data_IF_861764371099
#
_entry.id   IF_861764371099
#
_cell.length_a   1.000
_cell.length_b   1.000
_cell.length_c   1.000
_cell.angle_alpha   90.00
_cell.angle_beta   90.00
_cell.angle_gamma   90.00
#
_symmetry.space_group_name_H-M   'P 1'
#
loop_
_entity.id
_entity.type
_entity.pdbx_description
1 polymer ?
#
# COMPACT_ATOMS: atom_id res chain seq x y z
N UNK A 1 53.16 -11.47 -13.88
CA UNK A 1 51.88 -11.27 -13.77
C UNK A 1 51.13 -11.63 -12.92
N UNK A 2 51.01 -11.98 -12.07
CA UNK A 2 49.86 -12.98 -11.06
C UNK A 2 48.95 -11.78 -9.97
N UNK A 3 47.99 -11.26 -11.05
CA UNK A 3 46.80 -10.57 -10.02
C UNK A 3 45.39 -11.75 -10.08
N UNK A 4 45.78 -12.54 -10.98
CA UNK A 4 44.39 -13.26 -11.78
C UNK A 4 44.06 -14.31 -10.60
N UNK A 5 44.65 -15.37 -9.82
CA UNK A 5 44.88 -16.32 -9.14
C UNK A 5 44.07 -16.10 -7.50
N UNK A 6 44.73 -14.34 -7.48
CA UNK A 6 44.15 -14.06 -6.07
C UNK A 6 42.43 -13.96 -6.45
N UNK A 7 42.34 -13.21 -7.45
CA UNK A 7 41.05 -12.29 -7.69
C UNK A 7 39.51 -13.56 -7.85
N UNK A 8 40.16 -14.83 -8.20
CA UNK A 8 39.22 -16.06 -8.58
C UNK A 8 38.33 -16.45 -6.84
N UNK A 9 40.30 -16.41 -6.13
CA UNK A 9 40.00 -17.12 -4.39
C UNK A 9 38.72 -16.40 -3.97
N UNK A 10 39.23 -15.11 -3.94
CA UNK A 10 38.40 -13.81 -2.89
C UNK A 10 37.10 -14.20 -3.70
N UNK A 11 36.66 -14.15 -5.19
CA UNK A 11 35.29 -14.44 -5.45
C UNK A 11 34.29 -15.71 -4.63
N UNK A 12 35.51 -17.03 -5.11
CA UNK A 12 34.74 -18.04 -4.44
C UNK A 12 34.88 -18.47 -3.08
N UNK A 13 35.77 -17.37 -1.94
CA UNK A 13 35.28 -17.09 -0.47
C UNK A 13 33.77 -16.32 -0.31
N UNK A 14 33.68 -15.59 -1.54
CA UNK A 14 31.97 -14.52 -1.21
C UNK A 14 30.80 -16.05 -1.35
N UNK A 15 30.98 -16.83 -2.20
CA UNK A 15 30.34 -17.99 -2.50
C UNK A 15 29.74 -18.66 -1.37
N UNK A 16 31.43 -19.17 -0.81
CA UNK A 16 31.27 -20.02 0.54
C UNK A 16 30.68 -19.08 1.63
N UNK A 17 31.11 -18.41 2.05
CA UNK A 17 30.90 -17.64 3.26
C UNK A 17 29.15 -17.16 3.27
N UNK A 18 28.69 -16.59 1.60
CA UNK A 18 27.03 -16.55 1.64
C UNK A 18 26.52 -18.12 1.73
N UNK A 19 27.19 -18.93 1.03
CA UNK A 19 26.42 -20.13 1.11
C UNK A 19 26.30 -20.76 3.20
N UNK A 20 27.55 -20.71 3.73
CA UNK A 20 27.43 -20.77 5.00
C UNK A 20 26.65 -20.06 5.82
N UNK A 21 26.38 -19.05 5.71
CA UNK A 21 25.45 -18.13 6.42
C UNK A 21 24.15 -18.40 5.81
N UNK A 22 23.61 -18.70 4.65
CA UNK A 22 21.96 -19.19 3.86
C UNK A 22 21.68 -19.95 4.66
N UNK A 23 22.90 -21.50 5.00
CA UNK A 23 22.62 -22.59 5.80
C UNK A 23 22.58 -22.81 7.26
N UNK A 24 23.13 -21.42 8.13
CA UNK A 24 23.06 -21.79 9.21
C UNK A 24 24.31 -22.46 10.02
N UNK A 25 25.68 -22.10 9.17
CA UNK A 25 27.03 -23.17 9.45
C UNK A 25 27.58 -22.03 10.33
N UNK A 26 27.20 -20.44 10.23
CA UNK A 26 28.38 -19.54 10.21
C UNK A 26 27.77 -18.84 11.74
N UNK A 27 29.56 -18.81 12.64
CA UNK A 27 29.61 -19.22 14.08
C UNK A 27 29.18 -17.06 14.75
N UNK A 28 28.98 -16.47 14.04
CA UNK A 28 28.54 -14.51 13.96
C UNK A 28 28.95 -14.20 13.08
N UNK A 29 28.17 -13.08 12.89
CA UNK A 29 28.01 -13.00 11.59
C UNK A 29 27.24 -10.96 11.91
N UNK A 30 28.14 -10.06 11.00
CA UNK A 30 28.12 -8.81 10.48
C UNK A 30 27.08 -8.23 9.29
N UNK A 31 26.12 -8.17 9.74
CA UNK A 31 24.84 -7.78 8.58
C UNK A 31 25.21 -7.18 7.32
N UNK A 32 26.85 -6.33 7.56
CA UNK A 32 26.80 -5.58 6.82
C UNK A 32 27.76 -6.06 5.66
N UNK A 33 28.96 -7.06 6.22
CA UNK A 33 30.17 -7.29 5.92
C UNK A 33 28.79 -8.69 4.89
N UNK A 34 28.35 -9.50 5.35
CA UNK A 34 27.60 -10.61 4.81
C UNK A 34 26.35 -10.03 3.59
N UNK A 35 25.68 -8.58 3.71
CA UNK A 35 25.18 -8.06 2.02
C UNK A 35 25.96 -7.68 1.40
N UNK A 36 27.41 -7.56 2.04
CA UNK A 36 28.42 -7.19 0.63
C UNK A 36 29.04 -8.10 0.53
N UNK A 37 29.04 -9.81 0.44
CA UNK A 37 29.42 -10.29 -0.07
C UNK A 37 28.46 -11.16 -1.26
N UNK A 38 26.89 -10.60 -0.53
CA UNK A 38 25.51 -11.20 -1.17
C UNK A 38 25.64 -10.10 -2.60
N UNK A 39 25.99 -9.18 -2.12
CA UNK A 39 26.37 -8.39 -3.42
C UNK A 39 27.36 -8.78 -4.52
N UNK A 40 28.39 -9.24 -4.00
CA UNK A 40 29.48 -9.26 -4.81
C UNK A 40 28.90 -10.39 -5.99
N UNK A 41 28.05 -11.12 -5.18
CA UNK A 41 28.02 -12.97 -5.80
C UNK A 41 26.64 -12.18 -7.04
N UNK A 42 25.75 -11.46 -6.29
CA UNK A 42 24.98 -11.01 -7.44
C UNK A 42 25.45 -10.65 -8.22
N UNK A 43 26.31 -9.48 -8.15
CA UNK A 43 26.56 -9.08 -9.19
C UNK A 43 26.92 -9.74 -10.82
N UNK A 44 28.27 -10.66 -9.85
CA UNK A 44 28.86 -11.95 -10.32
C UNK A 44 28.23 -12.57 -11.35
N UNK A 45 26.87 -13.30 -10.55
CA UNK A 45 25.87 -14.10 -11.55
C UNK A 45 25.42 -13.32 -12.80
N UNK A 46 25.21 -11.96 -12.45
CA UNK A 46 24.56 -11.09 -13.33
C UNK A 46 25.51 -10.26 -14.33
N UNK A 47 26.76 -10.25 -14.13
CA UNK A 47 27.88 -10.27 -15.24
C UNK A 47 27.71 -11.41 -16.20
N UNK A 48 27.89 -13.01 -15.18
CA UNK A 48 28.14 -14.32 -16.05
C UNK A 48 26.86 -14.40 -16.99
N UNK A 49 26.01 -14.09 -16.93
CA UNK A 49 24.52 -14.18 -17.51
C UNK A 49 24.91 -13.60 -18.72
N UNK A 50 25.11 -11.85 -18.79
CA UNK A 50 24.88 -11.26 -19.89
C UNK A 50 26.50 -11.46 -20.77
N UNK A 51 27.28 -12.32 -20.16
CA UNK A 51 28.72 -12.48 -21.48
C UNK A 51 28.06 -14.06 -21.66
N UNK A 52 27.29 -14.66 -21.20
CA UNK A 52 26.51 -16.04 -21.96
C UNK A 52 27.20 -17.12 -21.15
N UNK A 53 27.77 -16.88 -19.97
CA UNK A 53 28.95 -18.23 -19.27
C UNK A 53 28.12 -18.65 -18.10
N UNK A 54 26.79 -17.74 -17.74
CA UNK A 54 26.22 -18.55 -16.56
C UNK A 54 26.26 -20.20 -16.44
N UNK A 55 25.55 -21.28 -17.51
CA UNK A 55 25.76 -22.89 -17.51
C UNK A 55 27.34 -23.17 -17.13
N UNK A 56 28.52 -22.71 -17.86
CA UNK A 56 29.41 -22.67 -17.54
C UNK A 56 29.84 -22.86 -16.22
N UNK A 57 29.92 -21.23 -15.64
CA UNK A 57 30.06 -21.77 -14.62
C UNK A 57 29.54 -22.02 -13.25
N UNK A 58 27.99 -22.54 -13.51
CA UNK A 58 27.38 -23.09 -12.94
C UNK A 58 27.78 -25.03 -12.74
N UNK A 59 28.25 -25.55 -14.11
CA UNK A 59 28.67 -26.65 -14.03
C UNK A 59 30.13 -26.58 -13.37
N UNK A 60 31.12 -25.90 -13.17
CA UNK A 60 32.54 -25.71 -11.97
C UNK A 60 31.94 -25.68 -11.14
N UNK A 61 30.89 -24.85 -10.64
CA UNK A 61 30.30 -24.42 -9.20
C UNK A 61 29.96 -25.75 -8.31
N UNK A 62 29.54 -26.49 -9.30
CA UNK A 62 28.63 -28.17 -8.79
C UNK A 62 29.54 -28.87 -8.58
N UNK A 63 30.66 -28.74 -9.34
CA UNK A 63 31.93 -29.66 -9.25
C UNK A 63 32.76 -29.35 -7.73
N UNK A 64 32.92 -27.89 -7.81
CA UNK A 64 33.18 -27.55 -6.25
C UNK A 64 32.39 -27.70 -5.22
N UNK A 65 31.27 -27.80 -5.15
CA UNK A 65 30.32 -28.15 -3.95
C UNK A 65 30.33 -29.63 -3.86
N UNK A 66 30.60 -30.80 -4.65
CA UNK A 66 30.43 -31.96 -4.71
C UNK A 66 32.26 -32.19 -3.81
N UNK A 67 33.43 -31.48 -4.23
CA UNK A 67 34.59 -32.00 -3.77
C UNK A 67 34.52 -30.97 -2.36
N UNK A 68 33.89 -30.45 -2.20
CA UNK A 68 33.84 -29.85 -0.80
C UNK A 68 32.89 -30.35 0.58
N UNK A 69 32.29 -31.48 -0.59
CA UNK A 69 31.13 -31.93 0.80
C UNK A 69 29.46 -31.09 0.89
N UNK A 70 29.85 -30.09 0.47
CA UNK A 70 28.81 -29.15 0.57
C UNK A 70 27.41 -29.47 -0.53
N UNK A 71 26.25 -29.04 -0.05
CA UNK A 71 25.10 -29.36 -0.76
C UNK A 71 25.04 -28.16 -1.81
N UNK A 72 24.75 -28.80 -2.50
CA UNK A 72 24.64 -27.99 -4.26
C UNK A 72 23.60 -27.30 -4.30
N UNK A 73 23.23 -25.69 -4.15
CA UNK A 73 22.39 -25.13 -4.71
C UNK A 73 22.53 -24.56 -5.73
N UNK A 74 21.52 -24.16 -6.57
CA UNK A 74 21.26 -23.84 -8.17
C UNK A 74 21.58 -22.55 -8.35
N UNK A 75 22.50 -22.07 -9.31
CA UNK A 75 22.65 -20.74 -9.22
C UNK A 75 21.55 -19.95 -9.50
N UNK A 76 20.51 -19.90 -9.60
CA UNK A 76 19.35 -19.26 -9.01
C UNK A 76 19.34 -18.45 -7.76
N UNK A 77 19.75 -19.48 -6.87
CA UNK A 77 19.60 -18.82 -5.42
C UNK A 77 20.39 -17.90 -5.04
N UNK A 78 21.64 -18.11 -5.66
CA UNK A 78 22.43 -17.23 -6.03
C UNK A 78 22.46 -15.79 -6.57
N UNK A 79 21.69 -15.61 -7.65
CA UNK A 79 20.72 -14.88 -8.29
C UNK A 79 20.35 -13.72 -7.28
N UNK A 80 19.50 -14.27 -6.42
CA UNK A 80 18.33 -13.66 -5.19
C UNK A 80 18.78 -14.16 -3.86
N UNK A 81 20.35 -13.85 -4.10
CA UNK A 81 20.85 -14.65 -2.38
C UNK A 81 20.69 -13.21 -1.67
N UNK A 82 20.16 -12.13 -1.85
CA UNK A 82 19.85 -10.95 -0.89
C UNK A 82 19.19 -11.24 0.08
N UNK A 83 17.69 -11.46 -1.00
CA UNK A 83 16.17 -11.94 -0.55
C UNK A 83 16.85 -13.18 0.73
N UNK A 84 17.51 -14.08 0.38
CA UNK A 84 17.59 -15.54 1.03
C UNK A 84 18.72 -14.69 2.89
N UNK A 85 19.52 -13.92 2.28
CA UNK A 85 20.33 -13.21 3.37
C UNK A 85 19.21 -12.89 4.36
N UNK A 86 18.50 -11.43 3.95
CA UNK A 86 17.65 -11.09 4.75
C UNK A 86 16.52 -11.80 5.53
N UNK A 87 15.88 -12.61 4.45
CA UNK A 87 15.37 -13.90 5.41
C UNK A 87 15.42 -14.67 6.29
N UNK A 88 16.95 -14.95 6.16
CA UNK A 88 17.41 -15.65 7.39
C UNK A 88 17.26 -14.95 8.46
N UNK A 89 17.85 -13.05 8.74
CA UNK A 89 17.93 -12.75 9.37
C UNK A 89 16.37 -12.17 10.17
N UNK A 90 15.68 -12.25 9.19
CA UNK A 90 14.22 -11.84 9.63
C UNK A 90 13.02 -13.28 10.46
N UNK A 91 13.99 -14.78 9.96
CA UNK A 91 13.40 -15.67 10.37
C UNK A 91 13.37 -16.27 11.40
N UNK A 92 15.45 -16.15 11.78
CA UNK A 92 16.06 -17.12 12.53
C UNK A 92 16.10 -16.05 14.06
N UNK A 93 15.66 -16.99 14.99
CA UNK A 93 15.60 -16.39 16.13
C UNK A 93 16.37 -16.49 16.90
N UNK A 94 17.79 -16.37 16.42
CA UNK A 94 19.08 -16.21 16.94
C UNK A 94 19.65 -14.63 16.96
N UNK A 95 19.32 -14.02 15.68
CA UNK A 95 19.42 -12.42 15.77
C UNK A 95 18.95 -11.60 16.19
N UNK A 96 19.74 -10.79 17.01
CA UNK A 96 19.17 -9.37 17.58
C UNK A 96 18.44 -8.69 17.08
N UNK A 97 17.92 -7.81 17.47
CA UNK A 97 16.45 -7.01 16.80
C UNK A 97 17.46 -5.60 16.33
N UNK A 98 19.22 -5.49 16.55
CA UNK A 98 19.98 -4.40 16.47
C UNK A 98 20.45 -5.22 14.88
N UNK A 99 20.27 -6.34 15.19
CA UNK A 99 21.10 -7.04 13.70
C UNK A 99 20.27 -7.00 12.42
N UNK A 100 19.00 -7.25 13.30
CA UNK A 100 17.71 -7.76 12.02
C UNK A 100 17.72 -6.05 11.68
N UNK A 101 17.59 -5.24 12.48
CA UNK A 101 17.58 -3.92 11.67
C UNK A 101 18.89 -2.98 11.10
N UNK A 102 19.68 -3.39 11.34
CA UNK A 102 21.21 -3.45 10.24
C UNK A 102 20.48 -4.18 8.53
N UNK A 103 20.97 -5.99 9.06
CA UNK A 103 20.05 -6.38 8.08
C UNK A 103 19.19 -5.59 6.82
N UNK A 104 18.17 -5.23 7.19
CA UNK A 104 17.07 -4.67 6.78
C UNK A 104 17.48 -2.89 5.74
N UNK A 105 18.38 -2.26 6.77
CA UNK A 105 18.91 -0.98 6.26
C UNK A 105 19.83 -1.42 4.90
N UNK A 106 21.46 -2.58 5.46
CA UNK A 106 21.60 -3.15 4.29
C UNK A 106 21.09 -3.76 3.10
N UNK A 107 19.67 -4.23 3.07
CA UNK A 107 19.07 -4.55 1.97
C UNK A 107 18.25 -3.91 1.02
N UNK A 108 17.66 -2.55 1.68
CA UNK A 108 17.33 -1.37 1.23
C UNK A 108 18.18 -0.65 0.44
N UNK A 109 19.41 -0.68 1.18
CA UNK A 109 20.44 0.47 0.45
C UNK A 109 21.16 -0.34 -1.00
N UNK A 110 20.81 -1.88 -1.13
CA UNK A 110 21.59 -2.78 -2.47
C UNK A 110 20.32 -2.66 -3.51
N UNK A 111 19.05 -2.62 -2.93
CA UNK A 111 17.74 -3.11 -3.37
C UNK A 111 16.61 -1.60 -3.38
N UNK A 112 15.78 -1.91 -2.80
CA UNK A 112 14.93 -0.69 -2.49
C UNK A 112 13.74 -1.30 -1.60
N UNK A 113 13.19 -0.28 -1.30
CA UNK A 113 12.09 -0.74 0.36
C UNK A 113 11.04 -1.46 -0.09
N UNK A 114 10.38 -1.08 -1.73
CA UNK A 114 9.41 -2.18 -2.58
C UNK A 114 9.97 -3.77 -2.78
N UNK A 115 11.39 -3.85 -2.55
CA UNK A 115 11.79 -5.20 -2.94
C UNK A 115 11.38 -5.39 -1.15
N UNK A 116 11.99 -4.52 -0.34
CA UNK A 116 11.64 -5.26 1.65
C UNK A 116 10.39 -5.48 1.52
N UNK A 117 9.47 -4.63 0.62
CA UNK A 117 8.08 -5.27 1.08
C UNK A 117 7.39 -6.59 0.37
N UNK A 118 8.23 -6.67 -0.78
CA UNK A 118 7.70 -8.14 -1.50
C UNK A 118 8.59 -8.91 -0.89
N UNK A 119 9.49 -8.75 -0.05
CA UNK A 119 10.12 -10.33 0.43
C UNK A 119 9.06 -10.22 1.99
N UNK A 120 8.83 -9.09 2.38
CA UNK A 120 8.70 -9.25 3.75
C UNK A 120 6.80 -9.86 3.70
N UNK A 121 6.01 -9.60 2.41
CA UNK A 121 5.10 -10.99 2.18
C UNK A 121 5.46 -11.93 1.69
N UNK A 122 6.47 -12.53 1.16
CA UNK A 122 6.51 -14.19 1.07
C UNK A 122 6.94 -14.71 2.37
N UNK A 123 6.94 -14.09 3.60
CA UNK A 123 7.74 -14.98 4.94
C UNK A 123 6.40 -15.39 5.35
N UNK A 124 5.06 -15.07 5.24
CA UNK A 124 4.01 -15.44 6.29
C UNK A 124 3.90 -15.60 7.16
N UNK A 125 4.66 -15.41 8.02
CA UNK A 125 4.77 -15.08 9.78
C UNK A 125 3.74 -13.89 10.22
N UNK A 126 2.64 -14.07 10.50
CA UNK A 126 1.83 -12.57 10.60
C UNK A 126 1.78 -11.67 10.94
N UNK A 127 2.08 -11.85 12.48
CA UNK A 127 2.61 -10.91 13.59
C UNK A 127 3.95 -10.32 13.64
N UNK A 128 5.30 -11.13 13.71
CA UNK A 128 6.64 -10.42 13.35
C UNK A 128 6.81 -9.75 12.13
N UNK A 129 6.47 -10.18 11.19
CA UNK A 129 6.46 -9.30 9.70
C UNK A 129 5.60 -8.01 9.66
N UNK A 130 4.87 -8.02 9.89
CA UNK A 130 3.86 -6.96 10.51
C UNK A 130 4.47 -5.94 11.47
N UNK A 131 5.10 -6.07 12.82
CA UNK A 131 5.63 -5.35 13.46
C UNK A 131 6.95 -5.18 12.66
N UNK A 132 7.87 -5.81 11.92
CA UNK A 132 9.51 -5.42 11.14
C UNK A 132 8.80 -4.23 10.01
N UNK A 133 7.78 -4.67 9.30
CA UNK A 133 7.34 -3.46 8.74
C UNK A 133 7.00 -1.96 8.90
N UNK A 134 5.98 -2.33 10.48
CA UNK A 134 5.80 -0.95 11.18
C UNK A 134 6.75 0.15 12.07
N UNK A 135 8.22 -1.08 12.50
CA UNK A 135 9.35 -0.22 12.61
C UNK A 135 10.03 -0.18 11.57
N UNK A 136 10.21 -0.12 10.28
CA UNK A 136 10.99 -0.04 9.73
C UNK A 136 10.68 0.38 8.12
N UNK A 137 9.54 0.26 7.43
CA UNK A 137 8.63 1.43 6.52
C UNK A 137 7.99 2.30 7.01
N UNK A 138 7.71 3.20 6.21
CA UNK A 138 7.27 4.75 5.88
C UNK A 138 5.65 4.04 6.24
N UNK A 139 4.84 5.02 6.97
CA UNK A 139 3.51 4.69 7.08
C UNK A 139 2.35 4.32 6.26
N UNK A 140 2.77 5.14 4.61
CA UNK A 140 2.02 4.95 3.58
C UNK A 140 2.24 2.84 2.85
N UNK A 141 3.37 2.28 3.44
CA UNK A 141 4.09 0.88 3.38
C UNK A 141 2.86 0.04 4.03
N UNK A 142 3.15 0.74 5.63
CA UNK A 142 2.10 -0.58 6.51
C UNK A 142 1.00 -0.43 5.69
N UNK A 143 0.20 0.75 5.66
CA UNK A 143 -1.33 0.90 5.17
C UNK A 143 -1.67 -0.14 3.86
N UNK A 144 -0.68 -0.02 3.22
CA UNK A 144 -0.50 -0.77 1.21
C UNK A 144 -0.53 -2.17 2.14
N UNK A 145 0.08 -2.66 2.94
CA UNK A 145 0.19 -4.24 3.56
C UNK A 145 -1.34 -4.61 4.05
N UNK A 146 -0.81 -3.76 5.17
CA UNK A 146 -2.47 -4.18 5.68
C UNK A 146 -3.70 -4.10 4.92
N UNK A 147 -3.89 -3.31 3.98
CA UNK A 147 -5.00 -3.64 2.73
C UNK A 147 -5.10 -4.97 1.96
N UNK A 148 -3.48 -4.97 1.36
CA UNK A 148 -3.93 -6.64 0.54
C UNK A 148 -4.38 -6.83 1.59
N UNK A 149 -3.96 -7.36 2.91
CA UNK A 149 -4.11 -8.58 3.91
C UNK A 149 -5.18 -8.49 4.34
N UNK A 150 -6.03 -7.44 4.32
CA UNK A 150 -7.51 -7.72 4.96
C UNK A 150 -8.22 -7.85 3.54
N UNK A 151 -7.63 -7.38 2.66
CA UNK A 151 -8.40 -7.76 1.08
C UNK A 151 -8.45 -9.53 1.04
N UNK A 152 -7.21 -9.80 1.33
CA UNK A 152 -7.18 -11.60 0.96
C UNK A 152 -7.72 -12.05 1.86
N UNK A 153 -7.94 -12.10 3.52
CA UNK A 153 -8.36 -12.16 4.48
C UNK A 153 -9.71 -12.59 4.37
N UNK A 154 -10.83 -11.52 3.80
CA UNK A 154 -11.81 -11.17 3.67
C UNK A 154 -12.03 -11.95 2.02
N UNK A 155 -11.56 -11.89 0.81
CA UNK A 155 -12.06 -13.15 -0.06
C UNK A 155 -11.62 -14.57 0.50
N UNK A 156 -10.82 -15.18 1.47
CA UNK A 156 -10.61 -16.14 1.52
C UNK A 156 -11.82 -16.71 2.42
N UNK A 157 -12.29 -15.74 3.05
CA UNK A 157 -13.57 -16.03 4.28
C UNK A 157 -15.15 -15.87 3.21
N UNK A 158 -14.96 -14.93 2.22
CA UNK A 158 -15.94 -15.49 1.29
C UNK A 158 -16.21 -16.77 0.49
N UNK A 159 -14.66 -17.46 0.18
CA UNK A 159 -15.04 -18.48 -0.42
C UNK A 159 -15.52 -19.77 0.80
N UNK A 160 -14.99 -19.28 1.75
CA UNK A 160 -14.94 -20.62 2.94
C UNK A 160 -16.82 -20.78 3.30
N UNK A 161 -17.74 -19.36 3.13
CA UNK A 161 -18.57 -18.90 2.83
C UNK A 161 -19.57 -19.07 2.01
N UNK A 162 -18.93 -19.85 0.92
CA UNK A 162 -19.79 -20.02 -0.17
C UNK A 162 -19.92 -19.13 -1.22
N UNK A 163 -19.46 -17.58 -0.53
CA UNK A 163 -20.19 -16.51 -1.64
C UNK A 163 -21.09 -15.74 -0.39
N UNK A 164 -21.37 -15.80 0.74
CA UNK A 164 -22.45 -15.96 1.46
C UNK A 164 -22.13 -14.11 1.78
N UNK A 165 -22.51 -13.34 1.08
CA UNK A 165 -22.19 -11.74 1.66
C UNK A 165 -22.98 -11.35 2.66
N UNK A 166 -23.70 -11.85 3.62
CA UNK A 166 -24.18 -11.66 4.64
C UNK A 166 -23.62 -11.74 5.54
N UNK A 167 -23.05 -12.82 5.79
CA UNK A 167 -21.80 -13.12 6.46
C UNK A 167 -20.43 -12.54 6.85
N UNK A 168 -20.09 -11.76 5.20
CA UNK A 168 -19.19 -11.03 5.12
C UNK A 168 -19.26 -9.87 5.71
N UNK A 169 -20.69 -8.75 5.37
CA UNK A 169 -21.03 -7.79 5.49
C UNK A 169 -21.11 -7.43 7.43
N UNK A 170 -21.50 -8.57 7.94
CA UNK A 170 -21.36 -8.68 9.22
C UNK A 170 -20.15 -8.72 9.85
N UNK A 171 -18.97 -9.26 9.02
CA UNK A 171 -17.74 -9.04 9.28
C UNK A 171 -16.40 -7.93 8.90
N UNK A 172 -17.54 -7.30 8.29
CA UNK A 172 -16.57 -6.12 7.86
C UNK A 172 -17.30 -4.62 8.23
N UNK A 173 -18.39 -4.79 8.86
CA UNK A 173 -19.21 -3.75 10.10
C UNK A 173 -18.63 -4.29 11.29
N UNK A 174 -18.13 -5.72 11.90
CA UNK A 174 -17.56 -5.63 13.30
C UNK A 174 -15.95 -5.53 12.61
N UNK A 175 -15.57 -5.17 12.06
CA UNK A 175 -13.82 -4.78 11.66
C UNK A 175 -14.33 -3.39 11.70
N UNK A 176 -14.88 -2.64 10.79
CA UNK A 176 -15.36 -1.04 11.57
C UNK A 176 -15.81 -0.42 12.46
N UNK A 177 -16.79 -1.21 13.07
CA UNK A 177 -17.32 -0.59 14.60
C UNK A 177 -16.31 -0.46 15.72
N UNK A 178 -15.19 -1.83 15.39
CA UNK A 178 -13.71 -1.75 16.72
C UNK A 178 -13.12 -0.77 16.56
N UNK A 179 -12.79 0.03 15.26
CA UNK A 179 -11.32 0.53 15.71
C UNK A 179 -11.73 1.53 14.19
N UNK A 180 -11.87 3.21 14.27
CA UNK A 180 -11.94 4.34 13.59
C UNK A 180 -10.96 4.18 12.54
N UNK A 181 -9.60 3.93 13.01
CA UNK A 181 -8.33 4.51 12.29
C UNK A 181 -8.46 2.95 11.26
N UNK A 182 -8.94 2.11 11.24
CA UNK A 182 -9.02 0.87 10.31
C UNK A 182 -9.42 1.36 9.23
N UNK A 183 -10.51 2.46 9.21
CA UNK A 183 -10.68 3.35 7.91
C UNK A 183 -10.00 3.34 6.84
N UNK A 184 -8.78 3.95 7.11
CA UNK A 184 -7.61 4.81 5.86
C UNK A 184 -6.97 3.28 5.63
N UNK A 185 -6.91 2.29 5.98
CA UNK A 185 -7.07 0.57 5.87
C UNK A 185 -8.00 0.38 4.40
N UNK A 186 -9.34 0.34 5.17
CA UNK A 186 -10.06 -0.03 4.28
C UNK A 186 -10.39 0.53 2.91
N UNK A 187 -10.37 2.10 2.96
CA UNK A 187 -10.05 3.21 2.19
C UNK A 187 -8.80 2.81 1.11
N UNK A 188 -7.56 2.40 1.78
CA UNK A 188 -6.94 1.77 1.06
C UNK A 188 -6.85 0.41 -0.06
N UNK A 189 -7.64 -0.42 0.86
CA UNK A 189 -8.25 -1.92 -0.03
C UNK A 189 -9.14 -1.22 -1.40
N UNK A 190 -9.71 -0.31 -1.62
CA UNK A 190 -10.54 0.30 -2.60
C UNK A 190 -9.66 0.87 -3.32
N UNK A 191 -8.33 0.89 -3.04
CA UNK A 191 -7.21 1.64 -4.38
C UNK A 191 -6.42 0.39 -4.52
N UNK A 192 -6.85 -0.94 -4.00
CA UNK A 192 -5.88 -1.74 -4.93
C UNK A 192 -5.86 -2.17 -6.04
N UNK A 193 -5.58 -2.33 -7.32
CA UNK A 193 -6.19 -3.45 -8.18
C UNK A 193 -6.72 -5.03 -8.19
N UNK A 194 -7.83 -5.14 -8.66
CA UNK A 194 -8.90 -6.14 -8.30
C UNK A 194 -8.00 -6.78 -8.90
N UNK A 195 -7.78 -8.47 -8.22
CA UNK A 195 -7.19 -9.22 -8.24
C UNK A 195 -8.15 -10.27 -9.43
N UNK A 196 -9.90 -10.59 -8.88
CA UNK A 196 -10.86 -11.36 -9.30
C UNK A 196 -11.80 -10.65 -8.92
N UNK A 197 -12.89 -11.95 -9.19
CA UNK A 197 -14.62 -11.27 -9.51
C UNK A 197 -14.95 -11.26 -7.61
N UNK A 198 -14.48 -12.09 -6.76
CA UNK A 198 -14.31 -12.23 -5.70
C UNK A 198 -13.80 -10.96 -4.65
N UNK A 199 -12.55 -10.23 -5.41
CA UNK A 199 -12.09 -9.46 -4.71
C UNK A 199 -12.89 -8.03 -4.78
N UNK A 200 -13.21 -8.23 -6.22
CA UNK A 200 -14.13 -7.11 -6.39
C UNK A 200 -15.33 -6.80 -5.58
N UNK A 201 -16.23 -8.29 -5.46
CA UNK A 201 -17.25 -8.38 -4.61
C UNK A 201 -16.99 -7.58 -3.09
N UNK A 202 -15.77 -8.42 -2.65
CA UNK A 202 -15.21 -7.64 -1.17
C UNK A 202 -15.17 -6.37 -1.16
N UNK A 203 -14.71 -5.20 -2.35
CA UNK A 203 -14.42 -4.08 -2.38
C UNK A 203 -15.58 -3.18 -2.62
N UNK A 204 -16.66 -3.80 -3.25
CA UNK A 204 -17.64 -3.52 -3.57
C UNK A 204 -18.95 -3.40 -1.65
N UNK A 205 -18.56 -4.42 -1.31
CA UNK A 205 -18.98 -4.25 -0.01
C UNK A 205 -18.62 -3.07 1.00
N UNK A 206 -16.96 -3.07 0.81
CA UNK A 206 -16.34 -2.32 1.28
C UNK A 206 -16.88 -0.54 1.32
N UNK A 207 -17.10 -0.24 -0.08
CA UNK A 207 -17.57 1.02 -0.67
C UNK A 207 -18.76 1.21 -0.38
N UNK A 208 -19.47 0.18 -0.09
CA UNK A 208 -20.86 0.28 0.40
C UNK A 208 -21.25 0.78 1.77
N UNK A 209 -20.50 0.13 3.00
CA UNK A 209 -19.73 0.71 4.07
C UNK A 209 -19.57 1.54 4.57
N UNK A 210 -18.04 2.08 3.65
CA UNK A 210 -17.73 3.39 3.52
C UNK A 210 -18.78 4.06 3.02
N UNK A 211 -19.49 4.35 1.91
CA UNK A 211 -20.79 4.97 1.39
C UNK A 211 -21.55 5.31 2.94
N UNK A 212 -22.22 4.21 4.07
CA UNK A 212 -23.06 4.94 4.45
C UNK A 212 -22.35 5.41 5.72
N UNK A 213 -21.42 5.30 6.27
CA UNK A 213 -20.73 6.35 6.93
C UNK A 213 -20.57 7.29 6.78
N UNK A 214 -20.14 7.62 5.32
CA UNK A 214 -20.02 9.21 5.05
C UNK A 214 -21.16 9.83 4.93
N UNK A 215 -22.58 8.75 4.41
CA UNK A 215 -23.71 9.36 4.30
C UNK A 215 -24.29 9.76 5.29
N UNK A 216 -23.61 9.66 6.61
CA UNK A 216 -24.16 10.31 7.86
C UNK A 216 -23.70 11.49 7.79
N UNK A 217 -24.80 12.41 8.08
CA UNK A 217 -24.20 13.95 7.98
C UNK A 217 -23.52 14.52 9.45
N UNK A 218 -23.78 13.86 10.88
CA UNK A 218 -22.52 13.44 11.71
C UNK A 218 -21.07 13.49 11.62
N UNK A 219 -20.59 12.39 10.58
CA UNK A 219 -19.33 11.86 10.57
C UNK A 219 -18.47 13.21 9.43
N UNK A 220 -18.64 13.80 9.94
CA UNK A 220 -18.36 14.97 8.97
C UNK A 220 -16.42 15.47 9.10
N UNK A 221 -16.04 14.70 10.03
CA UNK A 221 -14.41 14.34 10.37
C UNK A 221 -13.90 13.64 8.94
N UNK A 222 -14.81 12.75 8.69
CA UNK A 222 -14.24 11.41 7.57
C UNK A 222 -13.74 12.03 6.47
N UNK A 223 -14.31 12.86 6.26
CA UNK A 223 -14.16 14.00 4.58
C UNK A 223 -12.22 14.66 4.77
N UNK A 224 -11.65 14.58 5.66
CA UNK A 224 -10.19 14.77 6.19
C UNK A 224 -9.73 13.67 5.19
N UNK A 225 -10.46 12.56 5.47
CA UNK A 225 -9.20 11.57 5.19
C UNK A 225 -9.00 11.15 3.17
N UNK A 226 -10.86 11.52 2.65
CA UNK A 226 -10.73 11.49 1.34
C UNK A 226 -9.90 12.36 1.17
N UNK A 227 -10.11 13.56 1.45
CA UNK A 227 -8.98 14.78 0.73
C UNK A 227 -7.41 14.77 1.48
N UNK A 228 -7.08 13.74 2.27
CA UNK A 228 -5.57 13.43 2.32
C UNK A 228 -4.72 12.30 1.47
N UNK A 229 -5.97 12.14 0.28
CA UNK A 229 -5.50 11.04 -0.20
C UNK A 229 -4.63 11.63 -1.47
N UNK A 230 -3.62 10.80 -2.02
CA UNK A 230 -3.30 11.31 -3.67
C UNK A 230 -4.31 11.39 -4.44
N UNK A 231 -3.97 12.18 -5.40
CA UNK A 231 -4.90 12.67 -6.13
C UNK A 231 -4.89 10.92 -7.45
N UNK A 232 -4.46 10.46 -7.26
CA UNK A 232 -4.21 8.97 -8.16
C UNK A 232 -5.54 7.80 -7.06
N UNK A 233 -4.93 7.71 -5.87
CA UNK A 233 -5.65 6.98 -4.96
C UNK A 233 -6.92 7.63 -4.67
N UNK A 234 -7.15 8.49 -4.93
CA UNK A 234 -8.56 9.16 -4.96
C UNK A 234 -9.14 8.73 -5.82
N UNK A 235 -8.71 8.79 -7.31
CA UNK A 235 -9.54 8.89 -8.19
C UNK A 235 -9.57 7.21 -8.53
N UNK A 236 -9.49 6.28 -7.92
CA UNK A 236 -9.78 4.91 -7.67
C UNK A 236 -10.48 4.81 -6.67
N UNK A 237 -10.75 5.28 -5.49
CA UNK A 237 -11.90 5.46 -4.50
C UNK A 237 -13.07 6.21 -5.25
N UNK A 238 -13.08 6.99 -5.78
CA UNK A 238 -14.58 7.36 -6.35
C UNK A 238 -14.61 6.60 -8.28
N UNK A 239 -13.89 5.92 -8.56
CA UNK A 239 -14.70 4.90 -9.39
C UNK A 239 -15.46 4.01 -8.91
N UNK A 240 -15.59 3.40 -7.70
CA UNK A 240 -16.74 3.27 -6.84
C UNK A 240 -17.93 3.96 -6.25
N UNK A 241 -19.09 3.81 -7.62
CA UNK A 241 -20.22 3.99 -7.75
C UNK A 241 -21.07 4.76 -6.85
N UNK A 242 -20.77 3.62 -5.70
CA UNK A 242 -21.75 4.04 -4.28
C UNK A 242 -21.22 5.45 -3.64
N UNK A 243 -19.50 5.52 -3.41
CA UNK A 243 -18.98 6.53 -2.73
C UNK A 243 -19.13 7.43 -3.90
N UNK A 244 -18.82 7.66 -4.74
CA UNK A 244 -18.88 8.96 -5.98
C UNK A 244 -20.28 9.36 -5.60
N UNK A 245 -21.39 8.49 -5.63
CA UNK A 245 -22.62 9.12 -5.32
C UNK A 245 -23.07 9.95 -3.74
N UNK A 246 -22.68 9.17 -2.94
CA UNK A 246 -22.66 9.62 -1.44
C UNK A 246 -21.96 10.42 -1.61
N UNK A 247 -20.90 11.17 -1.84
CA UNK A 247 -19.89 12.11 -1.78
C UNK A 247 -20.79 13.23 -2.62
N UNK A 248 -21.28 13.05 -3.96
CA UNK A 248 -22.12 14.13 -4.75
C UNK A 248 -23.50 14.68 -3.93
N UNK A 249 -24.03 13.75 -3.27
CA UNK A 249 -25.31 13.76 -2.19
C UNK A 249 -24.81 14.80 -1.11
N UNK A 250 -23.67 14.46 -0.24
CA UNK A 250 -23.60 14.87 0.83
C UNK A 250 -22.53 16.77 0.64
N UNK A 251 -22.39 16.81 -0.88
CA UNK A 251 -21.71 17.74 -1.07
C UNK A 251 -23.30 18.56 -1.33
N UNK A 252 -24.00 18.15 -2.06
CA UNK A 252 -25.86 18.97 -2.32
C UNK A 252 -26.42 19.16 -0.64
N UNK A 253 -27.00 17.91 -0.22
CA UNK A 253 -26.60 18.32 1.50
C UNK A 253 -26.39 19.24 2.04
N UNK A 254 -25.03 19.59 1.95
CA UNK A 254 -24.32 20.56 2.85
C UNK A 254 -24.73 21.70 1.99
N UNK A 255 -24.70 22.19 0.72
CA UNK A 255 -25.09 23.20 -0.24
C UNK A 255 -26.40 23.79 0.07
N UNK A 256 -27.40 22.95 0.52
CA UNK A 256 -28.61 23.13 0.84
C UNK A 256 -28.72 23.56 2.45
N UNK A 257 -27.85 23.47 3.04
CA UNK A 257 -27.44 23.68 4.64
C UNK A 257 -26.68 25.24 4.87
N UNK A 258 -25.90 25.04 3.70
CA UNK A 258 -25.00 26.28 3.74
C UNK A 258 -26.07 27.76 3.83
N UNK A 259 -25.95 28.29 4.98
CA UNK A 259 -26.57 29.92 5.49
C UNK A 259 -26.14 30.61 5.03
N UNK A 260 -26.29 31.79 3.88
CA UNK A 260 -25.94 32.85 3.17
C UNK A 260 -26.27 33.75 4.65
N UNK A 261 -25.05 34.05 5.38
CA UNK A 261 -26.21 34.99 6.82
C UNK A 261 -25.34 36.47 6.24
N UNK A 262 -24.71 36.65 5.31
CA UNK A 262 -24.90 38.24 5.27
C UNK A 262 -24.40 38.26 3.24
N UNK A 263 -25.36 39.47 2.97
CA UNK A 263 -23.67 40.15 2.26
C UNK A 263 -23.20 40.94 3.62
N UNK A 264 -22.09 41.59 3.52
CA UNK A 264 -20.50 40.72 3.26
C UNK A 264 -19.65 39.93 3.90
N UNK A 265 -19.53 39.22 3.31
CA UNK A 265 -17.54 38.41 3.98
C UNK A 265 -17.73 37.53 4.78
N UNK A 266 -18.95 36.45 4.69
CA UNK A 266 -18.33 35.51 4.97
C UNK A 266 -19.78 34.50 5.15
N UNK A 267 -19.77 33.22 4.60
CA UNK A 267 -20.51 32.02 5.02
C UNK A 267 -19.96 31.72 6.64
N UNK A 268 -21.28 32.75 7.51
CA UNK A 268 -21.17 32.13 9.11
C UNK A 268 -21.81 30.69 9.32
N UNK A 269 -21.24 29.68 9.77
CA UNK A 269 -22.05 28.83 10.66
C UNK A 269 -22.57 29.56 12.28
N UNK A 270 -23.40 30.13 12.09
CA UNK A 270 -24.08 30.68 13.01
C UNK A 270 -25.43 30.51 13.33
N UNK A 271 -25.73 29.32 13.81
CA UNK A 271 -26.99 28.83 14.88
C UNK A 271 -26.59 27.93 15.26
N UNK A 272 -26.80 28.15 16.42
CA UNK A 272 -26.87 26.77 17.72
C UNK A 272 -27.87 25.40 17.70
N UNK A 273 -28.35 25.43 16.39
CA UNK A 273 -29.58 24.40 16.39
C UNK A 273 -29.23 23.86 15.05
N UNK A 274 -28.43 23.91 14.05
CA UNK A 274 -28.26 22.61 12.52
C UNK A 274 -26.85 22.47 12.67
N UNK A 275 -25.61 21.93 13.22
CA UNK A 275 -24.48 21.49 12.99
C UNK A 275 -25.00 20.11 11.61
N UNK A 276 -25.12 20.47 10.21
CA UNK A 276 -25.90 19.24 9.50
C UNK A 276 -25.03 19.71 8.46
N UNK A 277 -23.53 18.97 7.90
CA UNK A 277 -23.03 19.23 6.42
C UNK A 277 -21.76 19.45 6.51
N UNK A 278 -21.13 19.70 5.57
CA UNK A 278 -19.57 19.79 5.23
C UNK A 278 -19.65 21.42 5.38
N UNK A 279 -17.98 21.90 6.25
CA UNK A 279 -17.77 23.41 6.00
C UNK A 279 -17.58 24.24 4.30
N UNK A 280 -17.96 25.35 4.16
CA UNK A 280 -17.64 25.63 2.85
C UNK A 280 -16.02 25.13 2.18
N UNK A 281 -15.13 25.04 3.09
CA UNK A 281 -13.91 24.88 2.65
C UNK A 281 -13.74 23.46 2.28
N UNK A 282 -14.42 22.71 2.99
CA UNK A 282 -14.27 21.19 3.20
C UNK A 282 -15.20 20.51 1.54
N UNK A 283 -16.04 21.18 1.55
CA UNK A 283 -16.99 21.19 -0.32
C UNK A 283 -15.99 22.05 -1.14
N UNK A 284 -15.31 22.97 -1.39
CA UNK A 284 -14.56 23.93 -1.81
C UNK A 284 -13.55 22.75 -2.59
N UNK A 285 -12.52 22.38 -1.63
CA UNK A 285 -11.49 21.09 -1.58
C UNK A 285 -12.64 19.74 -1.99
N UNK A 286 -13.54 19.35 -1.86
CA UNK A 286 -14.13 18.33 -2.71
C UNK A 286 -13.94 17.82 -3.78
N UNK A 287 -15.13 19.05 -4.08
CA UNK A 287 -15.63 19.25 -5.42
C UNK A 287 -14.39 19.68 -6.71
N UNK A 288 -13.39 20.26 -6.04
CA UNK A 288 -11.90 20.38 -6.69
C UNK A 288 -10.96 18.89 -6.95
N UNK A 289 -11.10 18.19 -6.10
CA UNK A 289 -10.56 17.15 -6.23
C UNK A 289 -11.32 16.26 -6.83
N UNK A 290 -12.81 15.96 -6.94
CA UNK A 290 -13.66 15.52 -7.71
C UNK A 290 -13.81 15.72 -8.67
N UNK A 291 -13.50 17.14 -9.11
CA UNK A 291 -13.46 17.51 -10.92
C UNK A 291 -11.96 16.78 -11.32
N UNK A 292 -11.03 16.69 -11.18
CA UNK A 292 -9.76 15.89 -11.43
C UNK A 292 -9.94 14.62 -11.75
N UNK A 293 -10.91 13.97 -11.33
CA UNK A 293 -11.13 12.29 -11.30
C UNK A 293 -11.75 11.85 -12.36
N UNK A 294 -12.33 12.70 -13.10
CA UNK A 294 -12.61 12.46 -14.89
C UNK A 294 -14.05 13.43 -15.41
N UNK A 295 -14.11 13.25 -16.51
CA UNK A 295 -15.08 13.89 -17.22
C UNK A 295 -16.38 13.74 -16.66
N UNK A 296 -17.01 12.32 -16.24
CA UNK A 296 -18.32 11.92 -15.84
C UNK A 296 -18.58 13.00 -15.31
N UNK A 297 -17.63 12.29 -13.67
CA UNK A 297 -17.65 13.30 -12.12
C UNK A 297 -17.73 14.77 -12.50
N UNK A 298 -17.47 15.54 -13.20
CA UNK A 298 -16.75 17.07 -13.33
C UNK A 298 -18.68 17.21 -14.13
N UNK A 299 -19.13 16.27 -14.56
CA UNK A 299 -20.68 16.72 -15.61
C UNK A 299 -22.00 16.19 -14.53
N UNK A 300 -21.66 15.19 -13.18
CA UNK A 300 -22.45 15.37 -12.39
C UNK A 300 -22.64 16.34 -11.64
N UNK A 301 -21.53 17.22 -11.45
CA UNK A 301 -21.20 18.04 -10.28
C UNK A 301 -21.65 19.60 -10.83
N UNK A 302 -21.45 19.68 -12.16
CA UNK A 302 -22.50 20.95 -13.15
C UNK A 302 -23.77 20.78 -13.02
N UNK A 303 -24.22 19.69 -13.64
CA UNK A 303 -25.61 19.05 -13.04
C UNK A 303 -26.11 19.76 -11.69
N UNK A 304 -25.48 18.78 -10.55
CA UNK A 304 -25.99 19.28 -9.22
C UNK A 304 -25.94 21.16 -8.76
N UNK A 305 -25.31 21.89 -9.55
CA UNK A 305 -24.82 23.26 -8.96
C UNK A 305 -25.72 23.75 -10.27
N UNK A 306 -26.19 23.63 -11.36
CA UNK A 306 -27.21 24.09 -12.05
C UNK A 306 -28.50 23.50 -11.79
N UNK A 307 -28.98 22.25 -10.59
CA UNK A 307 -30.09 22.31 -10.69
C UNK A 307 -30.38 22.89 -9.15
N UNK A 308 -28.85 22.94 -7.92
CA UNK A 308 -29.34 23.93 -7.03
C UNK A 308 -29.55 25.18 -7.41
N UNK A 309 -29.04 26.07 -8.44
CA UNK A 309 -29.11 27.23 -9.08
C UNK A 309 -31.08 27.26 -9.36
N UNK A 310 -31.59 26.31 -9.98
CA UNK A 310 -33.11 26.50 -10.40
C UNK A 310 -34.00 26.04 -9.33
N UNK A 311 -33.06 25.67 -8.45
CA UNK A 311 -34.10 25.43 -6.85
C UNK A 311 -33.63 26.94 -5.64
N UNK A 312 -33.13 27.41 -6.02
CA UNK A 312 -33.28 28.77 -5.54
C UNK A 312 -32.20 29.03 -4.78
N UNK A 313 -31.08 27.93 -4.79
CA UNK A 313 -29.49 28.54 -4.38
C UNK A 313 -28.63 29.30 -5.62
N UNK A 314 -29.02 30.22 -5.95
CA UNK A 314 -28.17 30.47 -7.34
C UNK A 314 -26.92 31.47 -6.63
N UNK A 315 -26.64 31.81 -5.61
CA UNK A 315 -26.00 32.97 -5.58
C UNK A 315 -24.35 31.49 -4.90
N UNK A 316 -24.72 31.07 -3.92
CA UNK A 316 -24.13 29.76 -3.80
C UNK A 316 -23.75 28.85 -4.65
N UNK A 317 -24.48 28.11 -5.70
CA UNK A 317 -24.23 27.96 -6.87
C UNK A 317 -23.33 28.28 -8.16
N UNK A 318 -23.56 29.63 -7.79
CA UNK A 318 -22.43 30.66 -9.22
C UNK A 318 -21.29 30.83 -8.28
N UNK A 319 -20.74 31.10 -7.05
CA UNK A 319 -20.24 31.00 -5.85
C UNK A 319 -18.95 29.57 -6.35
N UNK A 320 -19.42 28.66 -5.99
CA UNK A 320 -18.77 27.16 -6.11
C UNK A 320 -18.63 27.01 -7.96
N UNK A 321 -19.12 27.61 -8.86
CA UNK A 321 -18.58 27.10 -10.26
C UNK A 321 -17.76 28.21 -10.32
N UNK A 322 -17.57 29.37 -10.04
CA UNK A 322 -16.32 30.50 -9.96
C UNK A 322 -15.37 29.63 -9.40
N UNK A 323 -15.43 29.85 -8.23
CA UNK A 323 -14.35 29.28 -6.87
C UNK A 323 -13.86 27.86 -7.62
N UNK A 324 -14.38 27.00 -8.07
CA UNK A 324 -14.41 25.44 -9.03
C UNK A 324 -13.48 25.52 -10.06
N UNK A 325 -13.52 26.57 -10.91
CA UNK A 325 -13.37 27.08 -12.12
C UNK A 325 -13.95 26.14 -13.29
N UNK A 326 -15.43 25.82 -12.81
CA UNK A 326 -16.25 25.11 -13.80
C UNK A 326 -16.91 25.60 -14.44
N UNK A 327 -16.45 25.20 -16.28
CA UNK A 327 -17.07 26.18 -16.36
C UNK A 327 -18.63 25.41 -17.46
#
# INVERSE_FOLDING_TARGET
>A
MEPEESDFSVLLQNFVEIFKFCEGLADSVDAEAVFQSAKIVENTCSKLESVGALEDFENKLNEFWVLKGLKVLPIQFFKRVADEVLCRFMTDGTFSDTSVKCAINQFILIRSEEDFVKLVKRLSNTQHSVELLKRNSDLTGVLDYNAERLLEQLTKQLVETNGSTEELDSTISNIFSNNWDRLKVFIKVLCLTNRCDLSQCVQNLIAIHISNIVRNPENINFFSHFLDLADDDFNKVVYWKPLSETLIKMIEFSLEHLKCNYTDSSYSWGYSGSEKGLSFDIITALINKLKKSGPEINIKIKELLQRLKAEGFEIIAEDFLRICKIK
#
